data_IF_542119700551
#
_entry.id   IF_542119700551
#
_cell.length_a   1.000
_cell.length_b   1.000
_cell.length_c   1.000
_cell.angle_alpha   90.00
_cell.angle_beta   90.00
_cell.angle_gamma   90.00
#
_symmetry.space_group_name_H-M   'P 1'
#
loop_
_entity.id
_entity.type
_entity.pdbx_description
1 polymer ?
#
# COMPACT_ATOMS: atom_id res chain seq x y z
N UNK A 1 -5.68 3.76 -16.89
CA UNK A 1 -6.30 4.86 -17.11
C UNK A 1 -4.81 6.06 -17.33
N UNK A 2 -4.51 6.70 -18.47
CA UNK A 2 -3.53 7.72 -18.34
C UNK A 2 -4.07 9.16 -18.92
N UNK A 3 -3.63 10.43 -18.51
CA UNK A 3 -4.36 11.42 -18.87
C UNK A 3 -4.77 12.04 -20.27
N UNK A 4 -4.02 11.85 -21.44
CA UNK A 4 -4.91 11.25 -22.63
C UNK A 4 -5.91 10.73 -22.82
N UNK A 5 -5.92 9.30 -22.20
CA UNK A 5 -7.27 8.48 -22.18
C UNK A 5 -8.20 9.41 -21.08
N UNK A 6 -8.05 10.22 -20.56
CA UNK A 6 -9.20 10.51 -19.81
C UNK A 6 -9.71 11.99 -20.04
N UNK A 7 -8.66 12.41 -21.13
CA UNK A 7 -9.57 14.22 -21.82
C UNK A 7 -10.17 13.38 -23.13
N UNK A 8 -10.22 12.37 -23.59
CA UNK A 8 -10.50 11.78 -24.93
C UNK A 8 -11.92 11.36 -24.23
N UNK A 9 -11.96 10.49 -23.21
CA UNK A 9 -13.15 9.40 -22.95
C UNK A 9 -14.12 10.12 -21.70
N UNK A 10 -13.68 11.19 -21.44
CA UNK A 10 -13.99 11.59 -19.87
C UNK A 10 -14.14 13.21 -20.08
N UNK A 11 -14.79 13.65 -21.10
CA UNK A 11 -14.94 15.22 -21.66
C UNK A 11 -16.12 16.12 -20.77
N UNK A 12 -17.25 15.33 -20.36
CA UNK A 12 -18.60 15.61 -19.63
C UNK A 12 -18.77 15.27 -18.34
N UNK A 13 -19.33 15.98 -17.76
CA UNK A 13 -19.87 15.22 -16.43
C UNK A 13 -20.78 14.02 -16.36
N UNK A 14 -21.58 14.14 -17.79
CA UNK A 14 -21.85 12.95 -17.76
C UNK A 14 -21.42 11.72 -18.41
N UNK A 15 -20.68 11.81 -19.14
CA UNK A 15 -20.07 10.43 -19.44
C UNK A 15 -19.30 9.95 -17.98
N UNK A 16 -18.69 10.74 -16.86
CA UNK A 16 -18.03 10.32 -15.95
C UNK A 16 -19.13 9.68 -15.19
N UNK A 17 -20.44 10.40 -14.69
CA UNK A 17 -21.38 9.83 -13.96
C UNK A 17 -21.49 8.26 -14.62
N UNK A 18 -22.28 8.19 -15.87
CA UNK A 18 -22.05 7.03 -16.49
C UNK A 18 -21.15 5.84 -15.79
N UNK A 19 -19.82 6.17 -16.34
CA UNK A 19 -18.67 5.69 -15.60
C UNK A 19 -19.40 5.10 -14.51
N UNK A 20 -18.87 5.73 -13.47
CA UNK A 20 -19.04 5.70 -12.21
C UNK A 20 -20.52 5.01 -11.93
N UNK A 21 -21.15 4.79 -12.73
CA UNK A 21 -22.49 3.95 -12.37
C UNK A 21 -22.22 2.90 -12.62
N UNK A 22 -21.83 2.62 -13.99
CA UNK A 22 -21.51 1.20 -14.50
C UNK A 22 -20.30 0.25 -13.62
N UNK A 23 -19.38 1.31 -12.71
CA UNK A 23 -18.18 0.61 -11.95
C UNK A 23 -19.47 0.11 -10.59
N UNK A 24 -20.13 1.19 -10.22
CA UNK A 24 -21.45 0.48 -8.82
C UNK A 24 -22.51 -0.24 -9.35
N UNK A 25 -22.97 0.11 -10.43
CA UNK A 25 -24.62 -1.06 -10.44
C UNK A 25 -24.65 -1.99 -11.71
N UNK A 26 -23.51 -2.27 -12.16
CA UNK A 26 -23.17 -2.08 -13.55
C UNK A 26 -24.41 -1.94 -14.85
N UNK A 27 -24.80 -2.94 -15.88
CA UNK A 27 -25.86 -2.48 -16.42
C UNK A 27 -27.09 -1.80 -15.99
N UNK A 28 -27.49 -1.84 -14.81
CA UNK A 28 -28.90 -1.20 -14.22
C UNK A 28 -28.98 -0.46 -13.20
N UNK A 29 -28.66 0.61 -12.83
CA UNK A 29 -29.25 1.49 -11.62
C UNK A 29 -30.14 0.67 -11.13
N UNK A 30 -30.06 0.56 -9.35
CA UNK A 30 -30.62 0.62 -8.38
C UNK A 30 -30.77 1.14 -7.53
N UNK A 31 -31.63 1.53 -6.56
CA UNK A 31 -31.89 2.82 -5.64
C UNK A 31 -30.81 2.28 -4.25
N UNK A 32 -30.18 3.25 -4.03
CA UNK A 32 -29.10 3.35 -2.70
C UNK A 32 -29.70 3.30 -1.16
N UNK A 33 -31.00 3.35 -1.31
CA UNK A 33 -31.50 3.15 0.19
C UNK A 33 -32.21 1.94 0.57
N UNK A 34 -33.55 2.06 -0.85
CA UNK A 34 -34.26 0.43 -0.51
C UNK A 34 -33.33 -1.21 -1.18
N UNK A 35 -32.62 -1.11 -2.45
CA UNK A 35 -32.30 -1.47 -3.73
C UNK A 35 -33.76 -1.53 -4.71
N UNK A 36 -34.22 -1.42 -4.79
CA UNK A 36 -35.40 -1.40 -5.46
C UNK A 36 -34.79 -0.96 -7.34
N UNK A 37 -35.34 -1.87 -8.53
CA UNK A 37 -35.27 -1.17 -9.49
C UNK A 37 -36.40 -0.13 -10.21
N UNK A 38 -37.77 0.23 -9.75
CA UNK A 38 -38.47 1.10 -9.51
C UNK A 38 -38.18 2.55 -9.62
N UNK A 39 -37.02 2.74 -10.47
CA UNK A 39 -36.13 4.36 -10.38
C UNK A 39 -36.97 5.28 -11.64
N UNK A 40 -37.17 6.59 -11.64
CA UNK A 40 -37.10 7.22 -12.81
C UNK A 40 -35.87 7.56 -13.81
N UNK A 41 -36.21 8.09 -14.43
CA UNK A 41 -35.00 8.66 -15.51
C UNK A 41 -33.98 9.65 -14.33
N UNK A 42 -32.81 9.49 -14.74
CA UNK A 42 -32.19 10.64 -13.98
C UNK A 42 -31.88 11.80 -14.66
N UNK A 43 -32.45 12.80 -13.56
CA UNK A 43 -32.64 14.16 -13.79
C UNK A 43 -31.16 14.76 -13.96
N UNK A 44 -31.41 15.99 -14.26
CA UNK A 44 -30.03 17.25 -14.61
C UNK A 44 -29.57 17.34 -14.07
N UNK A 45 -29.62 17.10 -12.44
CA UNK A 45 -29.01 17.26 -11.37
C UNK A 45 -27.59 15.80 -10.42
N UNK A 46 -28.13 14.72 -11.53
CA UNK A 46 -27.50 13.72 -12.00
C UNK A 46 -28.26 12.42 -10.55
N UNK A 47 -29.40 12.90 -10.25
CA UNK A 47 -29.76 12.14 -9.38
C UNK A 47 -31.03 11.50 -10.00
N UNK A 48 -31.72 10.06 -9.18
CA UNK A 48 -32.80 9.26 -9.52
C UNK A 48 -33.67 9.71 -8.36
N UNK A 49 -35.10 9.33 -8.87
CA UNK A 49 -36.25 9.58 -7.76
C UNK A 49 -37.06 7.48 -7.63
N UNK A 50 -36.66 6.82 -6.67
CA UNK A 50 -37.21 5.66 -6.10
C UNK A 50 -38.31 6.00 -6.24
N UNK A 51 -39.12 5.09 -6.97
CA UNK A 51 -40.75 5.05 -6.64
C UNK A 51 -41.16 4.32 -4.99
N UNK A 52 -40.57 3.51 -5.49
CA UNK A 52 -40.70 2.34 -4.14
C UNK A 52 -40.19 3.07 -2.22
N UNK A 53 -39.46 3.64 -2.34
CA UNK A 53 -38.96 4.37 -1.02
C UNK A 53 -39.12 6.04 -1.02
N UNK A 54 -39.70 6.46 -2.56
CA UNK A 54 -39.88 8.05 -2.77
C UNK A 54 -38.42 8.43 -2.76
N UNK A 55 -37.52 8.34 -2.04
CA UNK A 55 -36.06 8.59 -1.82
C UNK A 55 -35.02 9.12 -3.28
N UNK A 56 -35.01 10.28 -2.56
CA UNK A 56 -33.56 10.68 -4.12
C UNK A 56 -32.31 9.92 -3.86
N UNK A 57 -31.80 9.54 -4.98
CA UNK A 57 -30.25 9.04 -4.61
C UNK A 57 -29.67 9.45 -5.72
N UNK A 58 -27.76 9.60 -5.75
CA UNK A 58 -27.32 9.61 -6.87
C UNK A 58 -26.24 8.50 -6.99
N UNK A 59 -25.15 8.40 -8.06
CA UNK A 59 -24.20 7.55 -8.07
C UNK A 59 -23.56 7.10 -6.83
N UNK A 60 -23.54 8.41 -6.12
CA UNK A 60 -22.01 8.81 -4.31
C UNK A 60 -23.35 8.22 -3.62
N UNK A 61 -24.72 8.20 -3.62
CA UNK A 61 -25.30 8.24 -2.45
C UNK A 61 -25.35 6.74 -1.27
N UNK A 62 -24.46 6.82 -0.69
CA UNK A 62 -24.19 5.34 0.72
C UNK A 62 -22.65 4.99 0.44
N UNK A 63 -21.81 5.95 -0.39
CA UNK A 63 -20.34 5.27 -0.76
C UNK A 63 -19.52 6.49 -0.26
N UNK A 64 -18.44 6.13 -0.03
CA UNK A 64 -17.03 6.85 0.36
C UNK A 64 -17.18 8.25 -0.27
N UNK A 65 -18.17 8.52 -1.16
CA UNK A 65 -17.88 10.05 -1.79
C UNK A 65 -19.20 10.71 -1.94
N UNK A 66 -20.00 9.85 -0.88
CA UNK A 66 -21.04 10.84 -0.56
C UNK A 66 -21.34 12.21 -0.24
N UNK A 67 -21.60 13.07 -0.28
CA UNK A 67 -22.11 14.68 0.04
C UNK A 67 -20.68 14.95 -0.14
N UNK A 68 -20.20 15.00 -1.76
CA UNK A 68 -18.82 15.48 -2.16
C UNK A 68 -19.83 16.71 -2.66
N UNK A 69 -18.97 17.57 -2.47
CA UNK A 69 -19.29 19.08 -3.31
C UNK A 69 -18.84 19.30 -4.78
N UNK A 70 -17.76 18.14 -4.73
CA UNK A 70 -16.93 17.76 -6.30
C UNK A 70 -17.35 17.14 -7.52
N UNK A 71 -17.64 17.88 -8.44
CA UNK A 71 -17.88 17.03 -9.76
C UNK A 71 -17.13 15.63 -9.70
N UNK A 72 -17.13 14.69 -10.50
CA UNK A 72 -17.22 13.44 -10.38
C UNK A 72 -15.65 13.28 -11.10
N UNK A 73 -16.01 14.06 -12.02
CA UNK A 73 -14.74 14.48 -13.25
C UNK A 73 -13.53 14.96 -12.18
N UNK A 74 -13.39 15.88 -11.11
CA UNK A 74 -12.50 16.25 -10.49
C UNK A 74 -11.94 14.99 -9.93
N UNK A 75 -12.84 13.96 -8.95
CA UNK A 75 -12.14 13.28 -8.59
C UNK A 75 -11.27 11.91 -9.76
N UNK A 76 -12.39 11.71 -10.50
CA UNK A 76 -11.31 11.10 -11.99
C UNK A 76 -9.97 11.29 -11.91
N UNK A 77 -10.16 12.93 -12.09
CA UNK A 77 -8.77 13.19 -12.54
C UNK A 77 -7.52 13.08 -11.45
N UNK A 78 -8.21 13.68 -10.17
CA UNK A 78 -7.31 13.06 -9.15
C UNK A 78 -6.62 11.55 -8.93
N UNK A 79 -7.85 10.38 -9.11
CA UNK A 79 -7.46 8.94 -8.99
C UNK A 79 -6.44 8.87 -10.25
N UNK A 80 -6.99 9.29 -10.87
CA UNK A 80 -5.93 9.57 -12.68
C UNK A 80 -4.59 9.65 -12.00
N UNK A 81 -3.73 10.77 -11.56
CA UNK A 81 -2.59 11.72 -11.12
C UNK A 81 -1.90 11.03 -10.19
N UNK A 82 -3.06 10.26 -9.38
CA UNK A 82 -2.20 10.14 -7.83
C UNK A 82 -2.13 8.61 -7.99
N UNK A 83 -2.72 7.73 -8.72
CA UNK A 83 -2.71 6.27 -9.30
C UNK A 83 -1.22 6.15 -10.19
N UNK A 84 -1.06 7.25 -10.56
CA UNK A 84 -0.10 6.84 -11.64
C UNK A 84 1.43 7.56 -11.25
N UNK A 85 1.32 8.45 -10.08
CA UNK A 85 2.95 8.68 -9.50
C UNK A 85 2.92 7.91 -8.30
N UNK A 86 4.28 7.30 -8.92
CA UNK A 86 4.60 5.99 -8.04
C UNK A 86 5.27 6.46 -6.34
N UNK A 87 5.81 7.26 -6.48
CA UNK A 87 6.19 7.98 -5.20
C UNK A 87 5.34 9.35 -4.60
N UNK A 88 4.23 9.53 -5.15
CA UNK A 88 3.12 10.80 -4.84
C UNK A 88 2.98 11.60 -5.54
N UNK A 89 2.09 12.51 -5.69
CA UNK A 89 2.52 14.03 -6.01
C UNK A 89 2.11 15.29 -4.46
N UNK A 90 2.76 16.29 -4.67
CA UNK A 90 2.32 17.29 -3.55
C UNK A 90 0.77 17.93 -3.77
N UNK A 91 0.60 17.99 -2.70
CA UNK A 91 -0.97 18.56 -2.58
C UNK A 91 -1.04 19.86 -3.50
N UNK A 92 0.15 20.91 -3.49
CA UNK A 92 0.27 21.91 -4.43
C UNK A 92 0.26 21.43 -5.53
N UNK A 93 1.04 20.33 -6.38
CA UNK A 93 0.84 20.33 -7.44
C UNK A 93 -0.64 19.47 -8.07
N UNK A 94 -1.28 18.64 -6.98
CA UNK A 94 -2.86 18.17 -7.24
C UNK A 94 -3.40 19.47 -7.40
N UNK A 95 -3.50 20.64 -6.31
CA UNK A 95 -4.10 21.92 -6.42
C UNK A 95 -4.45 22.63 -7.65
N UNK A 96 -2.47 22.50 -8.57
CA UNK A 96 -2.93 22.94 -9.96
C UNK A 96 -3.32 22.51 -10.93
N UNK A 97 -2.86 21.27 -10.88
CA UNK A 97 -3.28 20.40 -11.79
C UNK A 97 -5.03 20.08 -12.28
N UNK A 98 -5.46 20.50 -10.78
CA UNK A 98 -7.28 19.97 -11.05
C UNK A 98 -7.61 21.40 -10.77
N UNK A 99 -7.26 22.31 -10.13
CA UNK A 99 -7.79 24.03 -10.19
C UNK A 99 -9.07 24.08 -8.97
N UNK A 100 -8.65 23.82 -7.87
CA UNK A 100 -8.92 23.90 -6.76
C UNK A 100 -8.55 24.45 -5.67
N UNK A 101 -9.09 24.43 -4.31
CA UNK A 101 -8.25 25.32 -3.22
C UNK A 101 -6.98 24.70 -2.60
N UNK A 102 -5.98 24.78 -1.45
CA UNK A 102 -4.90 24.31 -1.24
C UNK A 102 -5.63 22.81 -0.53
N UNK A 103 -6.45 23.42 0.63
CA UNK A 103 -7.61 22.51 1.60
C UNK A 103 -8.24 21.36 1.07
N UNK A 104 -9.07 21.95 0.06
CA UNK A 104 -9.41 21.24 -0.75
C UNK A 104 -8.85 19.61 -1.58
N UNK A 105 -7.66 20.44 -2.15
CA UNK A 105 -6.70 19.59 -2.47
C UNK A 105 -6.00 18.08 -1.63
N UNK A 106 -5.67 18.84 -0.17
CA UNK A 106 -5.81 18.58 0.80
C UNK A 106 -6.61 17.29 0.90
N UNK A 107 -7.62 17.06 1.41
CA UNK A 107 -8.75 16.84 1.94
C UNK A 107 -8.82 15.18 0.45
N UNK A 108 -9.22 15.88 -0.51
CA UNK A 108 -9.43 15.08 -1.65
C UNK A 108 -7.81 13.54 -1.86
N UNK A 109 -6.52 14.63 -1.63
CA UNK A 109 -5.82 13.60 -1.54
C UNK A 109 -5.65 12.21 -0.21
N UNK A 110 -6.35 12.83 0.86
CA UNK A 110 -6.60 12.09 2.48
C UNK A 110 -7.51 10.96 2.10
N UNK A 111 -8.52 11.40 1.12
CA UNK A 111 -9.73 10.37 0.67
C UNK A 111 -9.64 9.80 -0.18
N UNK A 112 -8.23 9.99 -1.25
CA UNK A 112 -7.68 8.65 -2.05
C UNK A 112 -7.21 8.05 -1.56
N UNK A 113 -6.45 7.96 -0.37
CA UNK A 113 -5.66 7.21 0.23
C UNK A 113 -6.56 6.03 1.12
N UNK A 114 -7.73 6.70 1.51
CA UNK A 114 -8.76 5.59 1.84
C UNK A 114 -9.09 4.59 1.22
N UNK A 115 -9.16 4.59 -0.36
CA UNK A 115 -9.38 3.97 -1.69
C UNK A 115 -8.38 3.23 -1.75
N UNK A 116 -7.07 3.24 -1.34
CA UNK A 116 -6.10 2.79 -1.79
C UNK A 116 -5.50 1.08 -0.83
N UNK A 117 -6.94 0.08 -1.21
CA UNK A 117 -6.57 -1.02 -0.15
C UNK A 117 -7.06 -2.22 -1.18
N UNK A 118 -6.17 -2.88 -1.20
CA UNK A 118 -6.09 -4.08 -1.56
C UNK A 118 -6.64 -5.41 -1.44
N UNK A 119 -7.05 -5.42 -0.48
CA UNK A 119 -8.11 -6.36 0.78
C UNK A 119 -7.17 -6.88 1.73
N UNK A 120 -7.77 -7.79 1.78
CA UNK A 120 -6.64 -8.90 2.85
C UNK A 120 -5.05 -9.58 2.26
N UNK A 121 -4.28 -8.79 2.80
CA UNK A 121 -3.52 -9.76 1.88
C UNK A 121 -2.64 -10.16 2.70
N UNK A 122 -2.11 -11.40 2.16
CA UNK A 122 -1.74 -13.08 3.04
C UNK A 122 -0.68 -13.11 2.27
N UNK A 123 0.40 -13.18 3.48
CA UNK A 123 1.98 -13.10 3.03
C UNK A 123 2.46 -14.87 3.03
N UNK A 124 3.43 -15.36 2.19
CA UNK A 124 3.95 -16.58 2.18
C UNK A 124 5.39 -16.75 1.90
N UNK A 125 6.23 -17.74 2.50
CA UNK A 125 7.26 -18.23 1.78
C UNK A 125 8.17 -17.31 2.64
N UNK A 126 9.70 -17.26 1.85
CA UNK A 126 10.61 -16.26 2.65
C UNK A 126 10.14 -14.69 2.91
N UNK A 127 9.82 -14.41 4.31
CA UNK A 127 9.34 -13.06 4.60
C UNK A 127 10.14 -12.41 5.33
N UNK A 128 10.48 -11.37 5.40
CA UNK A 128 11.41 -10.43 6.04
C UNK A 128 10.52 -9.94 7.16
N UNK A 129 10.78 -9.34 7.92
CA UNK A 129 10.37 -8.04 9.24
C UNK A 129 11.41 -7.57 9.47
N UNK A 130 11.69 -6.07 9.75
CA UNK A 130 12.41 -5.00 10.06
C UNK A 130 10.87 -3.66 10.52
N UNK A 131 12.02 -3.35 11.05
CA UNK A 131 11.78 -1.22 11.69
C UNK A 131 11.95 -0.29 11.05
N UNK A 132 11.35 0.74 10.84
CA UNK A 132 11.77 1.99 10.55
C UNK A 132 11.54 3.00 11.30
N UNK A 133 12.01 4.22 11.82
CA UNK A 133 11.43 5.31 12.09
C UNK A 133 11.65 6.30 11.56
N UNK A 134 10.13 7.21 11.14
CA UNK A 134 10.09 8.27 10.61
C UNK A 134 10.03 9.52 11.04
N UNK A 135 10.45 10.64 10.59
CA UNK A 135 10.57 11.75 11.14
C UNK A 135 11.69 12.29 11.48
N UNK A 136 11.81 13.55 11.98
CA UNK A 136 12.92 14.30 12.36
C UNK A 136 13.61 14.40 10.93
N UNK A 137 14.81 15.62 11.37
CA UNK A 137 15.60 15.79 10.40
C UNK A 137 16.45 14.82 9.72
N UNK A 138 16.80 14.66 8.09
CA UNK A 138 17.05 13.65 7.27
C UNK A 138 18.76 13.88 7.79
N UNK A 139 19.48 13.10 7.64
CA UNK A 139 21.14 11.86 7.98
C UNK A 139 21.68 13.40 7.20
N UNK A 140 22.84 13.80 7.21
CA UNK A 140 23.62 14.17 6.50
C UNK A 140 24.22 12.95 5.37
N UNK A 141 24.41 12.69 4.21
CA UNK A 141 25.12 12.48 3.45
C UNK A 141 26.74 12.39 3.59
N UNK A 142 26.76 10.87 3.85
CA UNK A 142 28.97 10.91 3.60
C UNK A 142 28.95 9.53 2.69
N UNK A 143 29.42 9.80 2.08
CA UNK A 143 29.60 8.25 1.35
C UNK A 143 30.73 7.40 1.97
N UNK A 144 29.90 6.02 2.06
CA UNK A 144 30.71 4.50 2.54
C UNK A 144 31.78 4.41 1.20
N UNK A 145 32.99 3.81 2.08
CA UNK A 145 33.74 2.93 1.59
C UNK A 145 33.66 1.70 1.82
N UNK A 146 32.76 0.81 0.59
CA UNK A 146 33.01 -0.77 1.03
C UNK A 146 34.34 -1.41 1.35
N UNK A 147 34.42 -2.08 2.41
CA UNK A 147 35.30 -2.89 2.71
C UNK A 147 34.75 -4.35 2.37
N UNK A 148 35.05 -4.80 1.51
CA UNK A 148 34.64 -6.01 0.65
C UNK A 148 35.46 -7.29 1.53
N UNK A 149 34.99 -7.97 2.60
CA UNK A 149 35.03 -8.49 3.56
C UNK A 149 34.51 -10.01 2.36
N UNK A 150 35.66 -11.32 2.27
CA UNK A 150 34.85 -12.74 1.99
C UNK A 150 33.78 -13.13 2.77
N UNK A 151 32.91 -13.47 2.49
CA UNK A 151 31.90 -14.19 3.08
C UNK A 151 32.43 -15.29 4.00
N UNK A 152 32.79 -15.08 5.12
CA UNK A 152 32.97 -15.84 6.49
C UNK A 152 32.19 -16.88 6.33
N UNK A 153 32.55 -18.45 6.27
CA UNK A 153 31.59 -19.66 6.56
C UNK A 153 30.78 -19.64 7.67
N UNK A 154 29.79 -19.80 7.48
CA UNK A 154 28.91 -19.48 8.78
C UNK A 154 27.62 -20.81 8.87
N UNK A 155 28.51 -21.69 10.05
CA UNK A 155 27.52 -22.75 9.73
C UNK A 155 26.46 -23.43 10.08
N UNK A 156 26.02 -22.00 11.13
CA UNK A 156 24.39 -22.14 11.56
C UNK A 156 23.36 -21.83 10.23
N UNK A 157 23.80 -20.97 9.78
CA UNK A 157 23.43 -20.39 8.08
C UNK A 157 23.81 -21.35 7.39
N UNK A 158 24.28 -22.09 7.09
CA UNK A 158 24.83 -23.03 5.90
C UNK A 158 23.79 -24.54 6.32
N UNK A 159 23.86 -24.55 7.31
CA UNK A 159 22.42 -25.74 8.03
C UNK A 159 21.19 -25.39 7.91
N UNK A 160 20.71 -24.01 8.08
CA UNK A 160 19.53 -23.26 7.44
C UNK A 160 19.09 -23.87 6.07
N UNK A 161 19.76 -22.80 5.30
CA UNK A 161 20.41 -23.27 3.74
C UNK A 161 19.84 -24.64 3.47
N UNK A 162 20.76 -25.34 3.44
CA UNK A 162 20.80 -26.75 3.65
C UNK A 162 19.10 -27.63 3.80
N UNK A 163 18.78 -27.22 4.98
CA UNK A 163 17.26 -27.78 5.86
C UNK A 163 16.46 -27.30 5.18
N UNK A 164 16.31 -26.06 4.58
CA UNK A 164 15.41 -25.23 3.99
C UNK A 164 15.22 -24.77 2.39
N UNK A 165 16.60 -24.87 2.18
CA UNK A 165 16.62 -24.66 0.37
C UNK A 165 15.69 -25.66 -0.44
N UNK A 166 15.67 -27.01 0.12
CA UNK A 166 14.63 -27.73 -0.37
C UNK A 166 12.81 -27.09 -0.47
N UNK A 167 12.70 -26.21 0.38
CA UNK A 167 11.37 -25.84 0.28
C UNK A 167 11.03 -24.29 -0.35
N UNK A 168 12.35 -23.63 0.04
CA UNK A 168 12.16 -21.99 -0.26
C UNK A 168 13.25 -21.42 -1.22
N UNK A 169 13.11 -20.86 -1.59
CA UNK A 169 14.63 -20.01 -3.10
C UNK A 169 14.70 -19.09 -2.33
N UNK A 170 16.26 -18.84 -1.74
CA UNK A 170 16.79 -17.77 -1.18
C UNK A 170 17.20 -16.80 -1.63
N UNK A 171 17.21 -16.81 -3.14
CA UNK A 171 17.67 -15.90 -4.33
C UNK A 171 16.72 -14.74 -4.20
N UNK A 172 17.16 -13.55 -4.32
CA UNK A 172 16.55 -12.33 -4.29
C UNK A 172 17.01 -11.31 -5.44
N UNK A 173 16.05 -12.02 -7.17
CA UNK A 173 16.50 -11.40 -8.36
C UNK A 173 16.25 -9.99 -7.86
N UNK A 174 14.85 -8.96 -7.20
CA UNK A 174 14.52 -8.09 -6.65
C UNK A 174 15.56 -7.26 -5.95
N UNK A 175 16.98 -7.90 -5.69
CA UNK A 175 17.36 -7.29 -4.39
C UNK A 175 18.67 -6.20 -4.94
N UNK A 176 17.88 -4.77 -4.32
CA UNK A 176 18.94 -3.44 -4.63
C UNK A 176 20.39 -3.69 -4.28
N UNK A 177 21.35 -4.00 -5.30
CA UNK A 177 22.62 -4.29 -5.11
C UNK A 177 23.15 -2.45 -4.36
N UNK A 178 23.50 -2.39 -3.05
CA UNK A 178 23.68 -1.34 -2.04
C UNK A 178 24.86 -0.58 -2.97
N UNK A 179 24.68 0.40 -2.51
CA UNK A 179 26.02 1.28 -2.33
C UNK A 179 25.88 2.21 -0.86
N UNK A 180 26.37 1.92 0.12
CA UNK A 180 26.36 1.64 1.49
C UNK A 180 26.39 2.79 2.06
N UNK A 181 25.28 3.05 2.96
CA UNK A 181 24.64 3.70 4.26
C UNK A 181 26.29 3.33 5.33
N UNK A 182 26.84 4.19 5.66
CA UNK A 182 27.94 3.86 6.87
C UNK A 182 27.21 4.06 8.08
N UNK A 183 27.66 2.97 8.80
CA UNK A 183 27.37 2.37 10.06
C UNK A 183 27.94 3.91 10.70
N UNK A 184 28.07 3.92 12.19
CA UNK A 184 28.12 4.57 12.72
C UNK A 184 27.40 6.21 13.24
N UNK A 185 26.13 5.97 12.64
CA UNK A 185 25.07 7.18 13.26
C UNK A 185 24.77 6.12 14.56
N UNK A 186 24.48 6.71 15.57
CA UNK A 186 24.04 5.90 17.05
C UNK A 186 22.59 5.60 16.30
N UNK A 187 22.24 4.16 16.57
CA UNK A 187 20.62 4.05 16.40
C UNK A 187 20.03 3.92 17.53
N UNK A 188 19.83 5.55 17.91
CA UNK A 188 19.34 5.62 18.81
C UNK A 188 17.83 5.52 19.31
N UNK A 189 17.38 4.44 19.52
CA UNK A 189 15.80 4.38 20.41
C UNK A 189 15.31 4.98 20.79
N UNK A 190 15.25 6.35 20.49
CA UNK A 190 14.79 7.47 21.70
C UNK A 190 14.77 9.18 21.42
N UNK A 191 14.06 8.89 20.01
CA UNK A 191 13.87 9.92 19.23
C UNK A 191 12.72 10.25 19.43
N UNK A 192 11.87 11.82 18.92
CA UNK A 192 10.61 11.89 18.65
C UNK A 192 10.11 11.56 17.11
N UNK A 193 10.58 10.22 16.69
CA UNK A 193 10.43 9.61 15.56
C UNK A 193 9.14 8.96 15.67
N UNK A 194 8.53 8.47 15.06
CA UNK A 194 7.33 7.39 15.00
C UNK A 194 7.65 6.00 14.30
N UNK A 195 7.87 4.91 15.42
CA UNK A 195 8.26 3.74 14.25
C UNK A 195 7.02 3.20 13.76
N UNK A 196 7.77 2.60 12.24
CA UNK A 196 6.73 1.94 11.98
C UNK A 196 7.53 0.25 11.24
N UNK A 197 6.78 -0.59 11.91
CA UNK A 197 7.07 -1.88 11.80
C UNK A 197 6.90 -2.50 10.02
N UNK A 198 7.24 -3.24 9.06
CA UNK A 198 7.20 -3.53 8.02
C UNK A 198 7.49 -5.30 7.77
N UNK A 199 6.15 -5.93 7.28
CA UNK A 199 6.91 -7.46 6.84
C UNK A 199 6.60 -7.40 4.93
N UNK A 200 7.83 -8.15 4.32
CA UNK A 200 7.65 -8.23 2.78
C UNK A 200 8.03 -9.17 2.64
N UNK A 201 7.13 -10.32 2.31
CA UNK A 201 7.55 -11.34 1.05
C UNK A 201 8.32 -10.97 -0.43
N UNK A 202 9.60 -11.72 -0.05
CA UNK A 202 10.67 -11.81 -1.13
C UNK A 202 9.68 -12.11 -2.81
N UNK A 203 10.23 -10.99 -3.39
CA UNK A 203 9.97 -11.11 -4.61
C UNK A 203 8.37 -10.46 -4.48
N UNK A 204 7.48 -9.75 -3.33
CA UNK A 204 6.22 -10.38 -3.66
C UNK A 204 5.48 -8.90 -2.89
N UNK A 205 4.67 -8.76 -1.79
CA UNK A 205 3.75 -7.81 -1.63
C UNK A 205 4.80 -7.63 -0.13
N UNK A 206 3.55 -6.12 0.44
CA UNK A 206 4.62 -5.71 1.43
C UNK A 206 3.61 -5.07 2.46
N UNK A 207 3.54 -5.35 3.73
CA UNK A 207 2.17 -4.41 4.67
C UNK A 207 3.46 -4.03 5.61
N UNK A 208 2.25 -3.32 5.88
CA UNK A 208 3.56 -2.09 7.06
C UNK A 208 2.37 -1.17 8.13
N UNK A 209 2.76 -0.98 9.64
CA UNK A 209 1.91 -0.68 10.23
C UNK A 209 2.67 0.14 10.96
N UNK A 210 2.20 1.56 11.82
CA UNK A 210 2.97 2.66 12.33
C UNK A 210 2.45 1.94 13.58
N UNK A 211 3.66 1.80 14.73
CA UNK A 211 3.58 1.42 15.95
C UNK A 211 3.88 2.22 16.83
N UNK A 212 3.34 2.24 18.23
CA UNK A 212 4.02 2.87 19.00
C UNK A 212 5.50 2.46 19.95
N UNK A 213 5.25 0.66 20.00
CA UNK A 213 6.32 0.03 20.51
C UNK A 213 6.47 -0.67 19.75
N UNK A 214 7.86 -1.93 19.60
CA UNK A 214 8.31 -2.25 18.72
C UNK A 214 9.08 -3.27 19.24
N UNK A 215 7.74 -4.17 20.36
CA UNK A 215 8.26 -5.34 21.23
C UNK A 215 7.50 -6.43 20.80
N UNK A 216 7.68 -7.48 21.44
CA UNK A 216 7.03 -8.82 20.42
C UNK A 216 5.51 -8.73 20.77
N UNK A 217 4.71 -8.43 22.10
CA UNK A 217 3.68 -8.57 22.11
C UNK A 217 2.64 -7.87 21.16
N UNK A 218 3.07 -6.70 20.33
CA UNK A 218 3.06 -5.76 19.67
C UNK A 218 3.10 -5.99 18.12
N UNK A 219 4.26 -6.53 17.96
CA UNK A 219 4.66 -6.83 16.44
C UNK A 219 4.09 -8.56 16.53
N UNK A 220 3.67 -9.28 17.10
CA UNK A 220 3.16 -10.51 17.05
C UNK A 220 2.01 -10.85 16.29
N UNK A 221 0.87 -9.90 16.81
CA UNK A 221 -0.43 -9.86 15.96
C UNK A 221 -0.30 -9.34 14.86
N UNK A 222 0.47 -8.28 14.84
CA UNK A 222 0.62 -8.15 12.93
C UNK A 222 1.08 -9.53 11.83
N UNK A 223 2.26 -9.93 12.49
CA UNK A 223 2.53 -11.38 12.01
C UNK A 223 1.45 -12.24 11.93
N UNK A 224 1.04 -12.40 12.95
CA UNK A 224 -0.60 -13.61 12.79
C UNK A 224 -1.52 -13.22 11.55
N UNK A 225 -1.54 -12.40 11.79
CA UNK A 225 -2.50 -11.14 11.07
C UNK A 225 -2.10 -11.57 9.45
N UNK A 226 -0.78 -11.19 9.23
CA UNK A 226 -0.79 -10.88 7.80
C UNK A 226 0.56 -12.16 7.11
N UNK A 227 0.81 -13.04 8.13
CA UNK A 227 1.64 -14.36 7.67
C UNK A 227 1.08 -15.36 7.59
N UNK A 228 1.20 -16.70 6.63
CA UNK A 228 0.95 -17.29 6.40
C UNK A 228 1.92 -18.78 7.38
N UNK A 229 1.89 -18.82 8.49
CA UNK A 229 3.22 -18.73 9.30
C UNK A 229 3.72 -20.01 9.33
N UNK A 230 2.56 -21.50 8.54
CA UNK A 230 2.87 -22.61 8.56
C UNK A 230 4.06 -22.75 7.14
N UNK A 231 4.15 -22.29 6.55
CA UNK A 231 4.20 -21.94 5.25
C UNK A 231 5.32 -20.70 5.15
N UNK A 232 5.59 -20.78 6.02
CA UNK A 232 6.35 -19.35 5.73
C UNK A 232 8.11 -19.62 6.69
N UNK A 233 9.23 -18.90 6.51
CA UNK A 233 10.13 -18.52 7.21
C UNK A 233 10.68 -17.56 7.27
N UNK A 234 10.77 -16.79 8.60
CA UNK A 234 11.21 -15.11 8.96
C UNK A 234 12.86 -15.12 8.50
N UNK A 235 12.84 -13.69 7.90
CA UNK A 235 14.11 -13.31 8.31
C UNK A 235 14.28 -12.20 9.04
N UNK A 236 14.94 -11.74 10.07
CA UNK A 236 14.88 -11.01 10.85
C UNK A 236 16.45 -10.54 10.99
N UNK A 237 16.91 -9.18 11.53
CA UNK A 237 18.16 -8.79 12.05
C UNK A 237 18.34 -9.49 13.42
N UNK A 238 19.30 -8.69 14.31
CA UNK A 238 19.66 -9.44 15.53
C UNK A 238 18.88 -8.81 16.65
N UNK A 239 17.89 -8.14 15.99
CA UNK A 239 16.87 -7.49 17.34
C UNK A 239 16.52 -8.39 18.55
N UNK A 240 16.80 -8.12 18.93
CA UNK A 240 15.98 -8.77 20.51
C UNK A 240 14.58 -9.30 20.65
N UNK A 241 13.65 -7.81 19.98
CA UNK A 241 12.76 -8.16 20.00
C UNK A 241 11.93 -9.05 19.31
N UNK A 242 12.44 -9.93 18.12
CA UNK A 242 12.35 -10.80 17.24
C UNK A 242 12.78 -12.22 17.66
N UNK A 243 13.64 -12.87 18.61
CA UNK A 243 14.14 -13.79 19.51
C UNK A 243 13.24 -14.71 19.87
N UNK A 244 11.73 -14.42 20.62
CA UNK A 244 10.53 -15.00 20.78
C UNK A 244 9.67 -15.45 19.29
N UNK A 245 9.87 -15.11 18.20
CA UNK A 245 9.23 -15.69 17.06
C UNK A 245 10.09 -16.66 16.97
N UNK A 246 10.99 -17.67 17.38
CA UNK A 246 11.56 -18.87 17.35
C UNK A 246 10.93 -19.84 18.02
N UNK A 247 10.24 -19.72 18.82
CA UNK A 247 8.83 -20.69 19.34
C UNK A 247 7.67 -20.43 18.84
N UNK A 248 7.36 -20.06 17.75
CA UNK A 248 6.33 -20.05 16.91
C UNK A 248 6.43 -20.36 15.33
N UNK A 249 7.36 -19.82 14.66
CA UNK A 249 7.56 -20.16 13.48
C UNK A 249 9.16 -20.27 13.20
N UNK A 250 9.77 -20.49 11.93
CA UNK A 250 10.93 -20.88 11.64
C UNK A 250 11.21 -19.58 11.70
N UNK A 251 12.85 -19.28 12.12
CA UNK A 251 13.58 -17.88 11.55
C UNK A 251 14.44 -18.13 11.39
N UNK A 252 15.52 -17.29 10.69
CA UNK A 252 16.67 -17.14 10.20
C UNK A 252 17.05 -15.60 10.18
N UNK A 253 17.94 -15.34 11.34
CA UNK A 253 18.99 -13.83 11.65
C UNK A 253 20.58 -13.93 10.57
N UNK A 254 20.02 -12.48 10.38
CA UNK A 254 21.15 -12.05 9.78
C UNK A 254 21.43 -10.81 10.84
N UNK A 255 23.05 -11.03 11.12
CA UNK A 255 23.66 -10.43 12.35
C UNK A 255 24.30 -8.98 11.58
N UNK A 256 23.57 -8.04 11.02
CA UNK A 256 24.07 -6.79 10.22
C UNK A 256 25.14 -6.39 10.99
N UNK A 257 25.77 -6.40 12.04
CA UNK A 257 27.21 -6.06 12.40
C UNK A 257 28.45 -6.86 11.90
N UNK A 258 27.98 -8.07 11.27
CA UNK A 258 28.75 -9.08 10.98
C UNK A 258 29.01 -9.24 9.43
N UNK A 259 27.59 -9.34 8.91
CA UNK A 259 27.28 -9.33 7.31
C UNK A 259 26.02 -8.64 6.98
N UNK A 260 26.35 -8.30 6.31
CA UNK A 260 24.66 -7.61 5.10
C UNK A 260 23.84 -8.85 4.34
N UNK A 261 25.42 -9.55 3.97
CA UNK A 261 24.20 -10.56 3.07
C UNK A 261 25.11 -12.46 3.35
N UNK A 262 24.30 -13.27 3.51
CA UNK A 262 25.05 -14.51 3.10
C UNK A 262 24.30 -15.43 2.30
N UNK A 263 24.99 -16.14 0.89
CA UNK A 263 24.15 -17.11 0.39
C UNK A 263 22.84 -16.73 0.09
N UNK A 264 22.21 -15.46 -0.70
CA UNK A 264 21.26 -15.00 -0.91
C UNK A 264 20.14 -14.45 0.38
N UNK A 265 20.36 -15.08 1.68
CA UNK A 265 20.14 -14.72 2.76
C UNK A 265 20.18 -12.99 2.95
N UNK A 266 19.34 -12.01 3.29
CA UNK A 266 19.11 -10.91 3.25
C UNK A 266 18.21 -10.22 3.62
N UNK A 267 17.80 -8.85 4.00
CA UNK A 267 16.93 -7.82 4.16
C UNK A 267 16.43 -6.94 3.52
N UNK A 268 17.37 -6.97 2.32
CA UNK A 268 17.57 -6.12 1.32
C UNK A 268 15.88 -5.77 0.56
N UNK A 269 14.78 -6.67 0.62
CA UNK A 269 13.72 -6.50 0.15
C UNK A 269 12.73 -5.10 1.05
N UNK A 270 13.12 -5.25 1.91
CA UNK A 270 12.72 -4.20 2.99
C UNK A 270 12.96 -2.92 3.79
N UNK A 271 14.46 -3.15 3.84
CA UNK A 271 15.16 -2.02 3.32
C UNK A 271 14.79 -0.87 1.95
N UNK A 272 14.81 -1.54 0.87
CA UNK A 272 14.91 -1.22 -0.25
C UNK A 272 13.22 -0.30 0.10
N UNK A 273 12.28 -1.05 0.01
CA UNK A 273 10.78 -0.67 0.67
C UNK A 273 10.99 0.79 1.54
N UNK A 274 11.48 0.68 2.41
CA UNK A 274 12.12 1.74 2.91
C UNK A 274 12.44 3.01 3.00
N UNK A 275 13.49 2.86 1.98
CA UNK A 275 14.43 4.03 0.98
C UNK A 275 13.01 4.47 -0.03
N UNK A 276 12.33 3.62 0.01
CA UNK A 276 10.72 4.24 -1.45
C UNK A 276 10.16 5.25 0.00
N UNK A 277 10.12 4.68 0.88
CA UNK A 277 9.23 5.78 1.79
C UNK A 277 9.85 6.53 2.29
N UNK A 278 10.73 6.79 2.45
CA UNK A 278 11.83 7.91 3.32
C UNK A 278 11.75 8.89 1.90
N UNK A 279 12.20 8.37 1.03
CA UNK A 279 13.16 9.51 -0.72
C UNK A 279 11.56 10.32 -1.16
N UNK A 280 9.99 9.24 -0.37
CA UNK A 280 8.88 10.13 -1.10
C UNK A 280 8.66 11.17 -0.01
N UNK A 281 8.63 10.70 1.09
CA UNK A 281 8.28 11.63 2.37
C UNK A 281 9.42 12.82 2.14
N UNK A 282 10.47 12.72 2.25
CA UNK A 282 11.47 13.86 2.10
C UNK A 282 11.41 14.39 0.90
N UNK A 283 11.04 13.93 -0.26
CA UNK A 283 10.93 14.98 -1.76
C UNK A 283 9.58 14.77 -2.46
N UNK A 284 8.23 14.67 -1.58
CA UNK A 284 7.29 15.09 -2.34
C UNK A 284 6.51 15.68 -0.95
N UNK A 285 6.19 15.19 -0.13
CA UNK A 285 5.76 15.49 1.45
C UNK A 285 6.24 16.47 2.29
N UNK A 286 7.76 16.57 2.43
CA UNK A 286 8.54 17.36 3.13
C UNK A 286 8.14 16.84 4.53
N UNK A 287 6.89 16.29 4.93
CA UNK A 287 6.75 16.70 6.27
C UNK A 287 5.28 15.69 6.46
N UNK A 288 5.26 14.81 6.82
CA UNK A 288 3.74 14.07 7.35
C UNK A 288 3.60 14.29 9.54
N UNK A 289 2.55 14.78 9.49
CA UNK A 289 2.11 14.46 11.11
C UNK A 289 1.91 12.71 11.42
N UNK A 290 1.95 12.65 12.49
CA UNK A 290 1.61 11.38 13.27
C UNK A 290 0.37 10.94 12.77
N UNK A 291 -0.95 12.12 12.98
CA UNK A 291 -2.32 11.59 13.58
C UNK A 291 -2.24 11.01 11.70
N UNK A 292 -2.10 11.97 10.79
CA UNK A 292 -1.61 11.41 9.25
C UNK A 292 -1.14 10.03 8.48
N UNK A 293 0.55 9.56 9.46
CA UNK A 293 1.40 8.87 9.15
C UNK A 293 0.73 7.55 8.01
N UNK A 294 0.18 6.79 9.19
CA UNK A 294 -1.20 5.40 8.72
C UNK A 294 -1.67 5.43 7.11
N UNK A 295 -2.05 6.13 7.06
CA UNK A 295 -2.73 6.72 5.56
C UNK A 295 -1.39 6.68 4.19
N UNK A 296 -0.51 7.54 4.56
CA UNK A 296 0.93 7.34 3.91
C UNK A 296 1.57 6.19 3.75
N UNK A 297 1.67 5.38 4.79
CA UNK A 297 2.27 4.33 4.52
C UNK A 297 1.31 3.49 3.77
N UNK A 298 -0.03 3.49 4.01
CA UNK A 298 -0.74 2.59 3.36
C UNK A 298 -1.13 2.91 1.69
N UNK A 299 -1.02 4.32 1.57
CA UNK A 299 -0.09 4.66 -0.45
C UNK A 299 1.00 4.00 -0.59
N UNK A 300 2.05 4.00 0.11
CA UNK A 300 3.10 3.47 -0.34
C UNK A 300 3.09 1.61 -0.37
N UNK A 301 2.22 0.98 0.33
CA UNK A 301 1.65 -0.05 0.87
C UNK A 301 0.83 -0.92 -0.84
N UNK A 302 0.57 0.14 -0.93
CA UNK A 302 -0.73 -0.42 -2.07
C UNK A 302 -0.22 -0.11 -3.44
N UNK A 303 0.67 1.58 -3.85
CA UNK A 303 1.64 1.29 -4.79
C UNK A 303 2.71 0.35 -4.76
N UNK A 304 3.37 -0.30 -3.69
CA UNK A 304 4.53 -1.42 -3.98
C UNK A 304 3.92 -2.86 -4.43
N UNK A 305 2.57 -2.63 -3.95
CA UNK A 305 1.73 -3.95 -4.02
C UNK A 305 1.46 -4.38 -5.19
N UNK A 306 0.64 -3.12 -6.12
CA UNK A 306 0.53 -3.03 -7.61
C UNK A 306 1.14 -2.45 -8.78
N UNK A 307 2.77 -2.66 -7.99
CA UNK A 307 3.85 -2.03 -9.16
C UNK A 307 3.45 -2.77 -10.66
N UNK A 308 3.48 -4.11 -10.68
CA UNK A 308 3.13 -4.78 -11.62
C UNK A 308 2.27 -4.93 -12.30
N UNK A 309 0.94 -4.01 -12.05
CA UNK A 309 -0.43 -3.98 -12.36
C UNK A 309 -0.90 -2.51 -13.15
N UNK A 310 -1.40 -2.30 -14.00
CA UNK A 310 -1.87 -1.06 -14.45
C UNK A 310 -3.28 -0.87 -14.14
N UNK A 311 -3.82 -1.25 -12.99
CA UNK A 311 -5.25 -1.17 -12.65
C UNK A 311 -5.95 -0.45 -11.86
N UNK A 312 -4.58 0.23 -10.67
CA UNK A 312 -4.61 1.05 -9.52
C UNK A 312 -5.98 2.08 -9.92
N UNK A 313 -5.73 2.55 -11.05
CA UNK A 313 -7.08 3.42 -11.23
C UNK A 313 -8.52 3.34 -11.20
N UNK A 314 -8.63 2.14 -11.68
CA UNK A 314 -9.82 1.34 -11.90
C UNK A 314 -10.40 0.76 -10.83
N UNK A 315 -9.04 0.25 -9.70
CA UNK A 315 -9.25 0.33 -8.40
C UNK A 315 -9.81 1.16 -7.62
N UNK A 316 -8.94 2.95 -7.42
CA UNK A 316 -9.65 3.44 -6.94
C UNK A 316 -10.85 4.12 -6.73
N UNK A 317 -11.20 3.98 -8.28
CA UNK A 317 -12.50 4.01 -8.49
C UNK A 317 -13.55 3.19 -8.30
N UNK A 318 -12.98 2.15 -8.21
CA UNK A 318 -14.15 0.56 -7.38
C UNK A 318 -14.51 1.02 -6.22
N UNK A 319 -13.32 1.51 -5.41
CA UNK A 319 -13.34 1.76 -4.09
C UNK A 319 -13.78 2.61 -3.44
N UNK A 320 -13.64 3.65 -4.17
CA UNK A 320 -14.89 5.08 -3.81
C UNK A 320 -16.11 4.92 -3.94
N UNK A 321 -17.07 3.68 -4.42
CA UNK A 321 -18.27 3.44 -4.95
C UNK A 321 -18.47 2.21 -3.91
N UNK A 322 -18.31 1.93 -3.14
CA UNK A 322 -17.85 0.82 -1.54
C UNK A 322 -18.58 1.99 -0.70
N UNK A 323 -19.54 1.28 0.52
CA UNK A 323 -19.73 2.38 1.77
C UNK A 323 -18.55 2.62 2.89
N UNK A 324 -19.09 3.44 3.12
CA UNK A 324 -17.84 4.39 4.22
C UNK A 324 -17.31 3.41 5.30
N UNK A 325 -18.08 2.69 6.01
CA UNK A 325 -17.83 1.51 6.88
C UNK A 325 -17.43 0.25 6.07
N UNK A 326 -17.24 0.29 4.77
CA UNK A 326 -16.23 -1.33 4.26
C UNK A 326 -14.94 -0.99 4.61
N UNK A 327 -14.54 -1.83 5.37
CA UNK A 327 -13.03 -2.02 6.00
C UNK A 327 -12.30 -2.58 4.32
N UNK A 328 -10.71 -1.91 4.45
CA UNK A 328 -9.81 -2.75 3.75
C UNK A 328 -10.17 -4.36 3.78
N UNK A 329 -9.70 -4.98 4.81
CA UNK A 329 -10.27 -6.23 5.64
C UNK A 329 -11.36 -7.07 4.98
N UNK A 330 -12.24 -6.64 4.23
CA UNK A 330 -13.57 -6.93 3.71
C UNK A 330 -13.90 -7.16 2.17
N UNK A 331 -12.76 -6.63 1.74
CA UNK A 331 -12.54 -7.26 0.06
C UNK A 331 -12.15 -8.48 -0.23
N UNK A 332 -13.06 -9.49 -0.65
CA UNK A 332 -12.30 -10.58 -0.92
C UNK A 332 -12.03 -10.31 -2.41
N UNK A 333 -10.46 -11.15 -2.30
CA UNK A 333 -9.74 -10.68 -3.35
C UNK A 333 -10.84 -10.88 -5.17
N UNK A 334 -11.62 -12.25 -4.70
CA UNK A 334 -12.49 -12.36 -5.64
C UNK A 334 -13.66 -11.38 -6.48
N UNK A 335 -14.11 -10.55 -5.30
CA UNK A 335 -14.91 -9.68 -5.55
C UNK A 335 -14.47 -8.67 -6.59
N UNK A 336 -13.04 -8.15 -6.15
CA UNK A 336 -12.07 -7.19 -7.51
C UNK A 336 -11.91 -8.56 -8.54
N UNK A 337 -11.33 -9.38 -8.21
CA UNK A 337 -11.37 -10.20 -10.17
C UNK A 337 -12.62 -10.35 -10.37
N UNK A 338 -13.39 -10.72 -10.12
CA UNK A 338 -14.95 -10.76 -10.95
C UNK A 338 -15.59 -9.55 -12.20
N UNK A 339 -15.01 -8.36 -11.16
CA UNK A 339 -15.51 -6.76 -12.00
C UNK A 339 -14.52 -6.18 -12.84
N UNK A 340 -13.27 -6.85 -12.50
CA UNK A 340 -12.12 -5.87 -13.03
C UNK A 340 -11.36 -6.47 -14.44
N UNK A 341 -12.19 -7.24 -14.90
CA UNK A 341 -11.57 -8.08 -16.08
C UNK A 341 -10.08 -8.83 -16.14
N UNK A 342 -10.46 -9.86 -17.23
CA UNK A 342 -9.47 -11.14 -16.46
C UNK A 342 -8.30 -10.70 -16.62
N UNK A 343 -7.52 -9.73 -16.29
CA UNK A 343 -5.74 -9.32 -16.51
C UNK A 343 -4.92 -9.84 -14.79
N UNK A 344 -6.34 -9.81 -13.52
CA UNK A 344 -5.81 -9.92 -12.17
C UNK A 344 -5.23 -11.81 -12.22
N UNK A 345 -6.50 -12.22 -12.76
CA UNK A 345 -6.60 -13.70 -12.60
C UNK A 345 -4.97 -14.82 -13.21
N UNK A 346 -4.73 -13.87 -13.83
CA UNK A 346 -2.75 -14.76 -14.67
C UNK A 346 -1.79 -14.57 -14.02
N UNK A 347 -1.62 -13.75 -12.97
CA UNK A 347 -0.50 -13.90 -12.28
C UNK A 347 -0.34 -14.47 -10.97
N UNK A 348 -1.59 -14.60 -10.32
CA UNK A 348 -1.68 -14.97 -8.83
C UNK A 348 -1.83 -16.74 -9.25
N UNK A 349 -1.61 -17.51 -10.95
CA UNK A 349 -1.86 -18.34 -11.22
C UNK A 349 -0.39 -19.34 -10.82
#
# INVERSE_FOLDING_TARGET
>A
MNLYQLSENFSTEIEVTDYFENVRWGKKPRCSHCGSDKISKRYTDFRYHCTTCRGRFSVTTGTQLENTNLSLRKWLMAFTLISNAKKGISALQLKRDIGVSYQTAWSMYHTVRTFMTDGSVKLSGVIEVDETYIGGNPRKYQSAKFKDKEPFAHEYLDKKIEKLGKKYTFENPDAYKKKGLLEDAPRGRGTDKTPVVGIVQRSGNVVAEVMKITDFAHIRPMVEQYVNMPDSVLLTDAYSAYTRFDAIMERIVIDHDKMYSYKGLNTNSIESFWAIIKRGIMGQYHSVSDKYLPNYIDEFCFKYNNRKYDDMFETLVFNSMLPPDFTPKDVDSKMINVRMGKKRAKVLA
#
